data_IF_606743075486
#
_entry.id   IF_606743075486
#
_cell.length_a   1.000
_cell.length_b   1.000
_cell.length_c   1.000
_cell.angle_alpha   90.00
_cell.angle_beta   90.00
_cell.angle_gamma   90.00
#
_symmetry.space_group_name_H-M   'P 1'
#
loop_
_entity.id
_entity.type
_entity.pdbx_description
1 polymer ?
#
# COMPACT_ATOMS: atom_id res chain seq x y z
N UNK A 1 5.89 -13.19 -4.72
CA UNK A 1 4.81 -12.76 -5.61
C UNK A 1 4.07 -11.50 -5.19
N UNK A 2 3.95 -11.22 -3.81
CA UNK A 2 3.61 -9.63 -3.34
C UNK A 2 3.78 -8.56 -3.72
N UNK A 3 5.33 -8.89 -4.24
CA UNK A 3 6.49 -7.25 -4.21
C UNK A 3 5.95 -7.02 -5.66
N UNK A 4 5.92 -7.63 -6.99
CA UNK A 4 6.05 -7.40 -7.86
C UNK A 4 4.91 -6.12 -8.36
N UNK A 5 3.80 -5.86 -8.10
CA UNK A 5 3.27 -4.98 -7.82
C UNK A 5 3.21 -3.55 -7.86
N UNK A 6 4.69 -3.98 -6.79
CA UNK A 6 5.01 -2.32 -5.95
C UNK A 6 6.34 -2.14 -6.87
N UNK A 7 6.65 -3.08 -7.91
CA UNK A 7 8.13 -2.60 -8.48
C UNK A 7 7.48 -1.33 -9.61
N UNK A 8 8.28 -0.58 -9.36
CA UNK A 8 8.09 0.82 -10.67
C UNK A 8 7.44 1.76 -10.37
N UNK A 9 7.80 3.08 -10.03
CA UNK A 9 7.27 4.47 -9.79
C UNK A 9 8.38 5.45 -9.78
N UNK A 10 8.70 6.56 -9.94
CA UNK A 10 9.78 7.06 -10.14
C UNK A 10 9.62 8.18 -8.86
N UNK A 11 8.71 8.17 -7.99
CA UNK A 11 8.28 8.56 -6.55
C UNK A 11 9.13 8.29 -5.64
N UNK A 12 9.10 6.80 -5.45
CA UNK A 12 10.47 6.77 -4.08
C UNK A 12 10.92 5.16 -4.83
N UNK A 13 12.23 4.62 -4.36
CA UNK A 13 12.35 3.31 -4.42
C UNK A 13 11.14 2.31 -4.03
N UNK A 14 11.50 0.88 -5.17
CA UNK A 14 10.55 -0.17 -4.50
C UNK A 14 10.85 -0.36 -3.18
N UNK A 15 9.54 -0.82 -2.80
CA UNK A 15 9.37 -1.10 -1.68
C UNK A 15 10.53 -2.61 -1.03
N UNK A 16 10.93 -3.45 -2.20
CA UNK A 16 11.44 -4.47 -2.38
C UNK A 16 13.03 -4.01 -1.71
N UNK A 17 13.40 -2.88 -2.46
CA UNK A 17 14.49 -2.24 -2.23
C UNK A 17 15.15 -2.16 -0.82
N UNK A 18 13.82 -1.13 -0.75
CA UNK A 18 13.94 -0.70 0.81
C UNK A 18 14.23 -1.60 1.89
N UNK A 19 13.09 -2.96 1.57
CA UNK A 19 13.18 -4.04 2.57
C UNK A 19 14.25 -4.58 2.58
N UNK A 20 15.44 -4.98 1.51
CA UNK A 20 16.68 -5.69 1.72
C UNK A 20 17.77 -4.79 1.66
N UNK A 21 17.37 -3.23 1.23
CA UNK A 21 18.72 -2.87 2.10
C UNK A 21 18.51 -2.64 3.44
N UNK A 22 17.42 -2.66 4.34
CA UNK A 22 17.17 -2.64 5.43
C UNK A 22 17.99 -3.72 6.32
N UNK A 23 17.58 -5.10 5.92
CA UNK A 23 17.84 -6.57 5.48
C UNK A 23 19.37 -6.95 5.79
N UNK A 24 20.29 -6.21 4.59
CA UNK A 24 21.72 -6.24 4.08
C UNK A 24 22.25 -5.27 5.63
N UNK A 25 21.86 -4.19 5.77
CA UNK A 25 22.59 -3.56 6.62
C UNK A 25 22.31 -3.56 8.26
N UNK A 26 21.43 -4.46 8.69
CA UNK A 26 20.59 -5.22 9.68
C UNK A 26 19.98 -4.15 10.99
N UNK A 27 19.37 -3.31 9.87
CA UNK A 27 18.38 -2.19 10.63
C UNK A 27 17.71 -2.50 11.62
N UNK A 28 17.39 -3.82 11.69
CA UNK A 28 16.60 -3.96 12.67
C UNK A 28 17.30 -4.10 14.39
N UNK A 29 18.49 -4.36 13.98
CA UNK A 29 19.30 -4.09 15.31
C UNK A 29 19.11 -2.75 15.94
N UNK A 30 18.42 -2.03 15.88
CA UNK A 30 17.90 -0.66 16.39
C UNK A 30 16.47 -0.59 17.29
N UNK A 31 15.86 -2.10 17.15
CA UNK A 31 14.54 -2.29 17.93
C UNK A 31 14.93 -3.70 18.51
N UNK A 32 16.51 -4.02 18.73
CA UNK A 32 16.73 -5.01 19.50
C UNK A 32 16.10 -6.06 20.76
N UNK A 33 15.75 -4.48 21.63
CA UNK A 33 14.97 -4.71 23.24
C UNK A 33 13.18 -4.61 22.95
N UNK A 34 12.78 -4.82 21.55
CA UNK A 34 11.66 -4.27 21.43
C UNK A 34 10.91 -5.64 20.97
N UNK A 35 9.78 -5.96 21.37
CA UNK A 35 8.97 -7.34 20.69
C UNK A 35 8.79 -7.09 19.37
N UNK A 36 8.89 -7.98 18.55
CA UNK A 36 8.53 -7.85 16.87
C UNK A 36 6.93 -7.93 16.76
N UNK A 37 6.53 -6.46 16.04
CA UNK A 37 5.09 -6.39 15.62
C UNK A 37 4.56 -7.51 14.73
N UNK A 38 2.86 -7.66 14.76
CA UNK A 38 2.87 -8.64 14.35
C UNK A 38 1.80 -8.55 12.55
N UNK A 39 3.20 -7.76 12.29
CA UNK A 39 3.24 -7.20 10.75
C UNK A 39 2.70 -8.07 9.62
N UNK A 40 1.80 -8.09 8.70
CA UNK A 40 0.66 -7.77 7.57
C UNK A 40 1.90 -8.25 6.75
N UNK A 41 2.15 -9.12 6.42
CA UNK A 41 2.79 -9.66 4.95
C UNK A 41 2.18 -8.87 3.67
N UNK A 42 2.89 -8.13 2.93
CA UNK A 42 4.57 -7.55 3.00
C UNK A 42 5.12 -6.75 3.64
N UNK A 43 4.59 -6.30 4.92
CA UNK A 43 5.06 -5.84 5.93
C UNK A 43 6.33 -6.12 6.48
N UNK A 44 7.07 -5.55 6.82
CA UNK A 44 8.15 -5.83 8.12
C UNK A 44 8.14 -4.25 9.41
N UNK A 45 8.99 -4.87 10.22
CA UNK A 45 9.08 -4.34 11.34
C UNK A 45 9.68 -3.01 10.96
N UNK A 46 9.29 -1.59 11.05
CA UNK A 46 10.02 -0.66 10.91
C UNK A 46 10.74 -0.33 11.89
N UNK A 47 12.17 0.25 11.34
CA UNK A 47 13.51 0.06 12.15
C UNK A 47 13.80 1.46 12.33
N UNK A 48 12.76 2.37 12.15
CA UNK A 48 12.76 3.22 12.89
C UNK A 48 11.45 4.02 13.62
N UNK A 49 10.47 2.63 13.58
CA UNK A 49 9.67 2.68 14.79
C UNK A 49 9.06 1.44 15.09
N UNK A 50 9.98 0.70 15.93
CA UNK A 50 10.23 -0.72 16.83
C UNK A 50 8.51 -1.25 17.42
N UNK A 51 7.61 -0.19 17.01
CA UNK A 51 6.20 -0.69 17.76
C UNK A 51 5.40 -0.48 16.39
N UNK A 52 5.97 -0.93 15.25
CA UNK A 52 5.02 -0.55 13.87
C UNK A 52 5.45 -1.04 12.73
N UNK A 53 5.31 -1.36 11.57
CA UNK A 53 5.42 -2.35 10.27
C UNK A 53 5.79 -0.99 9.17
N UNK A 54 6.64 -1.27 8.76
CA UNK A 54 6.83 -0.69 7.71
C UNK A 54 6.18 -1.28 5.95
N UNK A 55 5.03 -0.83 5.88
CA UNK A 55 4.05 -0.97 5.03
C UNK A 55 4.64 -0.81 3.68
N UNK A 56 4.24 -1.59 2.23
CA UNK A 56 4.03 -1.24 1.05
C UNK A 56 2.94 0.01 0.92
N UNK A 57 3.70 0.77 -0.23
CA UNK A 57 2.41 2.01 -0.49
C UNK A 57 0.95 1.87 -0.48
N UNK A 58 0.83 0.03 -0.71
CA UNK A 58 -1.01 0.17 -1.49
C UNK A 58 -1.36 -0.63 -0.13
N UNK A 59 -0.38 -0.56 1.39
CA UNK A 59 -1.02 -0.93 2.63
C UNK A 59 -0.97 0.48 3.58
N UNK A 60 -1.97 0.02 4.47
CA UNK A 60 -1.85 0.99 5.79
C UNK A 60 -1.83 0.86 7.14
N UNK A 61 -2.01 1.03 7.75
CA UNK A 61 -2.68 0.88 9.48
C UNK A 61 -0.86 0.33 10.35
N UNK A 62 -1.01 0.44 11.64
CA UNK A 62 0.28 -0.19 12.38
C UNK A 62 1.26 -1.33 12.29
N UNK A 63 -0.03 -2.29 11.63
CA UNK A 63 0.47 -3.75 11.51
C UNK A 63 0.41 -3.99 9.90
N UNK A 64 0.27 -3.30 8.99
CA UNK A 64 -0.57 -2.74 7.53
C UNK A 64 -1.41 -3.80 7.16
N UNK A 65 -2.17 -3.47 8.36
CA UNK A 65 -3.48 -4.38 8.07
C UNK A 65 -4.96 -3.55 7.47
N UNK A 66 -4.58 -2.52 7.21
CA UNK A 66 -5.73 -1.36 6.94
C UNK A 66 -5.10 -1.08 5.37
N UNK A 67 -6.72 -0.87 4.73
CA UNK A 67 -6.50 0.15 3.32
C UNK A 67 -5.63 1.30 3.38
N UNK A 68 -4.49 1.79 2.74
CA UNK A 68 -4.79 3.18 2.42
C UNK A 68 -5.56 4.10 2.00
N UNK A 69 -5.68 5.06 2.83
CA UNK A 69 -6.71 6.01 2.73
C UNK A 69 -6.03 6.97 1.14
N UNK A 70 -6.93 7.41 0.77
CA UNK A 70 -6.55 8.35 -0.95
C UNK A 70 -6.40 9.34 -0.41
N UNK A 71 -5.55 10.62 -0.96
CA UNK A 71 -5.68 12.05 -0.73
C UNK A 71 -6.85 12.53 -2.06
N UNK A 72 -7.12 11.99 -2.86
CA UNK A 72 -8.06 12.92 -3.67
C UNK A 72 -9.50 12.47 -3.85
N UNK A 73 -10.15 13.58 -2.97
CA UNK A 73 -11.71 13.54 -3.03
C UNK A 73 -12.39 12.90 -3.36
N UNK A 74 -12.16 12.24 -4.56
CA UNK A 74 -13.26 11.38 -5.75
C UNK A 74 -12.92 10.12 -5.61
N UNK A 75 -11.78 9.56 -5.22
CA UNK A 75 -10.92 8.48 -4.98
C UNK A 75 -10.49 8.03 -4.01
N UNK A 76 -10.67 8.20 -3.02
CA UNK A 76 -10.17 8.14 -1.20
C UNK A 76 -10.64 6.31 -0.81
N UNK A 77 -9.95 5.60 -1.53
CA UNK A 77 -9.87 4.12 -0.23
C UNK A 77 -11.27 3.53 -0.99
N UNK A 78 -11.35 2.61 -1.64
CA UNK A 78 -12.59 1.66 -1.98
C UNK A 78 -12.46 0.29 -1.69
N UNK A 79 -12.81 -0.27 -0.84
CA UNK A 79 -12.98 -1.95 -1.39
C UNK A 79 -14.36 -2.44 -2.17
N UNK A 80 -13.87 -2.74 -3.23
CA UNK A 80 -14.87 -3.74 -4.39
C UNK A 80 -14.96 -4.87 -4.28
N UNK A 81 -15.72 -5.76 -3.94
CA UNK A 81 -16.24 -6.43 -4.16
C UNK A 81 -16.12 -7.26 -5.40
N UNK A 82 -16.59 -7.93 -5.60
CA UNK A 82 -16.31 -8.90 -7.19
C UNK A 82 -17.51 -10.18 -6.12
N UNK A 83 -18.73 -9.46 -7.30
CA UNK A 83 -19.60 -10.37 -6.46
C UNK A 83 -20.22 -11.74 -7.41
N UNK A 84 -19.59 -11.57 -8.39
CA UNK A 84 -20.01 -12.04 -10.12
C UNK A 84 -18.82 -12.72 -10.22
N UNK A 85 -18.64 -13.67 -11.15
CA UNK A 85 -17.49 -14.66 -12.14
C UNK A 85 -18.10 -14.06 -13.25
N UNK A 86 -18.70 -13.30 -13.47
CA UNK A 86 -18.74 -12.52 -14.81
C UNK A 86 -17.96 -11.17 -15.28
N UNK A 87 -17.58 -11.12 -16.36
CA UNK A 87 -16.48 -9.45 -16.31
C UNK A 87 -17.43 -8.38 -15.99
N UNK A 88 -16.83 -7.75 -15.24
CA UNK A 88 -17.32 -6.44 -14.72
C UNK A 88 -16.26 -5.24 -14.40
N UNK A 89 -16.52 -4.02 -15.11
CA UNK A 89 -15.93 -2.97 -15.66
C UNK A 89 -16.34 -1.87 -14.22
N UNK A 90 -14.70 -1.63 -13.52
CA UNK A 90 -14.40 -0.70 -12.84
C UNK A 90 -14.98 0.79 -13.39
N UNK A 91 -15.67 1.74 -12.82
CA UNK A 91 -15.28 3.07 -12.77
C UNK A 91 -14.58 3.64 -12.19
N UNK A 92 -13.98 3.61 -11.72
CA UNK A 92 -12.49 4.33 -11.11
C UNK A 92 -12.43 5.43 -12.10
N UNK A 93 -12.79 6.64 -11.58
CA UNK A 93 -12.12 7.82 -11.87
C UNK A 93 -10.70 8.92 -11.19
N UNK A 94 -9.60 8.76 -11.40
CA UNK A 94 -8.44 9.49 -10.88
C UNK A 94 -8.47 10.98 -11.31
N UNK A 95 -8.83 12.10 -10.47
CA UNK A 95 -8.79 13.44 -11.24
C UNK A 95 -9.65 14.08 -12.06
N UNK A 96 -10.20 14.85 -11.94
CA UNK A 96 -11.51 15.68 -12.79
C UNK A 96 -10.77 15.72 -14.10
N UNK A 97 -12.10 14.86 -14.82
CA UNK A 97 -11.80 14.77 -16.59
C UNK A 97 -12.31 16.08 -17.49
N UNK A 98 -12.86 17.07 -16.68
CA UNK A 98 -12.99 17.81 -17.53
C UNK A 98 -11.97 19.41 -17.06
N UNK A 99 -11.37 19.13 -16.33
CA UNK A 99 -10.56 19.88 -16.04
C UNK A 99 -8.86 19.97 -16.91
N UNK A 100 -8.24 20.70 -17.40
CA UNK A 100 -7.19 21.28 -18.08
C UNK A 100 -6.35 21.77 -17.01
N UNK A 101 -6.44 22.09 -15.67
CA UNK A 101 -5.56 23.26 -14.91
C UNK A 101 -4.56 22.24 -14.36
N UNK A 102 -3.68 22.66 -14.39
CA UNK A 102 -2.29 22.27 -13.95
C UNK A 102 -2.27 21.88 -12.37
N UNK A 103 -2.25 20.91 -11.45
CA UNK A 103 -2.73 20.36 -10.32
C UNK A 103 -1.14 20.21 -10.00
N UNK A 104 -0.86 21.69 -9.05
CA UNK A 104 0.77 21.64 -9.00
C UNK A 104 0.76 20.46 -7.14
N UNK A 105 -0.04 19.67 -6.99
CA UNK A 105 0.21 18.48 -6.00
C UNK A 105 -0.36 17.29 -6.68
N UNK A 106 0.28 15.83 -5.88
CA UNK A 106 0.12 15.19 -6.45
C UNK A 106 -1.24 13.95 -5.64
N UNK A 107 -2.10 13.72 -6.27
CA UNK A 107 -3.24 13.02 -5.28
C UNK A 107 -2.93 11.44 -5.39
N UNK A 108 -3.29 10.59 -4.59
CA UNK A 108 -3.55 9.07 -4.51
C UNK A 108 -4.79 8.73 -4.38
N UNK A 109 -5.27 7.87 -5.63
CA UNK A 109 -6.27 7.07 -5.45
C UNK A 109 -5.90 5.71 -5.13
N UNK A 110 -6.80 4.73 -4.01
CA UNK A 110 -6.14 3.36 -3.77
C UNK A 110 -7.76 2.40 -4.68
N UNK A 111 -7.76 1.37 -4.55
CA UNK A 111 -9.01 0.75 -5.08
C UNK A 111 -8.46 -1.02 -5.04
N UNK A 112 -9.33 -1.04 -3.71
CA UNK A 112 -8.87 -2.42 -3.20
C UNK A 112 -9.96 -3.77 -4.40
N UNK A 113 -9.72 -4.73 -4.85
CA UNK A 113 -10.57 -5.42 -5.71
C UNK A 113 -10.49 -6.97 -5.02
N UNK A 114 -11.12 -7.40 -4.40
CA UNK A 114 -11.41 -8.37 -3.76
C UNK A 114 -12.85 -9.74 -4.21
N UNK A 115 -12.55 -10.89 -4.21
CA UNK A 115 -13.32 -12.06 -4.55
C UNK A 115 -13.43 -12.68 -3.34
N UNK A 116 -15.03 -13.01 -3.06
CA UNK A 116 -15.29 -14.39 -1.71
C UNK A 116 -15.42 -15.21 -2.33
N UNK A 117 -14.59 -15.94 -2.60
CA UNK A 117 -14.78 -17.91 -2.10
C UNK A 117 -15.59 -17.99 -1.36
N UNK A 118 -16.88 -18.45 -1.88
CA UNK A 118 -17.45 -19.29 -0.97
C UNK A 118 -17.19 -20.80 -0.65
N UNK A 119 -16.69 -21.01 0.62
CA UNK A 119 -15.95 -22.34 0.87
C UNK A 119 -17.35 -22.84 1.32
#
# INVERSE_FOLDING_TARGET
MAYQNSMGQREAPAFSDVRMMNWLYNCSSFCSNVAVPPCRQPGYPDPRNCSSCKCPRIFAGQYCEKLPDGSAPNCNGSVIQATSSSWTTLQGVAGDPNSYSPQTAATDCFWHITVRILS
#
